data_IF_666054599415
#
_entry.id   IF_666054599415
#
_cell.length_a   1.000
_cell.length_b   1.000
_cell.length_c   1.000
_cell.angle_alpha   90.00
_cell.angle_beta   90.00
_cell.angle_gamma   90.00
#
_symmetry.space_group_name_H-M   'P 1'
#
loop_
_entity.id
_entity.type
_entity.pdbx_description
1 polymer ?
#
# COMPACT_ATOMS: atom_id res chain seq x y z
N UNK A 1 16.33 -10.03 -8.38
CA UNK A 1 14.68 -9.44 -8.00
C UNK A 1 14.04 -8.73 -8.75
N UNK A 2 14.52 -7.33 -9.48
CA UNK A 2 14.26 -6.76 -10.49
C UNK A 2 13.69 -6.89 -11.95
N UNK A 3 14.24 -7.93 -12.64
CA UNK A 3 13.97 -8.76 -13.25
C UNK A 3 12.28 -9.16 -14.06
N UNK A 4 11.65 -9.77 -12.83
CA UNK A 4 10.51 -10.30 -12.68
C UNK A 4 9.66 -8.96 -12.34
N UNK A 5 9.58 -7.97 -12.06
CA UNK A 5 9.16 -6.82 -11.75
C UNK A 5 9.14 -6.07 -12.81
N UNK A 6 10.49 -6.27 -13.80
CA UNK A 6 10.10 -5.05 -15.12
C UNK A 6 9.45 -6.18 -15.75
N UNK A 7 9.28 -7.11 -15.81
CA UNK A 7 8.42 -8.00 -16.98
C UNK A 7 6.66 -7.70 -16.59
N UNK A 8 6.74 -7.54 -15.82
CA UNK A 8 5.24 -7.74 -14.74
C UNK A 8 4.49 -6.36 -14.62
N UNK A 9 5.27 -5.62 -13.90
CA UNK A 9 4.84 -4.35 -13.59
C UNK A 9 5.93 -2.85 -13.94
N UNK A 10 5.91 -2.68 -15.16
CA UNK A 10 7.81 -2.07 -15.06
C UNK A 10 7.31 -0.61 -14.97
N UNK A 11 6.74 -0.04 -14.85
CA UNK A 11 5.31 1.18 -14.31
C UNK A 11 5.83 1.47 -12.99
N UNK A 12 5.48 0.17 -12.12
CA UNK A 12 5.50 0.67 -10.87
C UNK A 12 7.01 0.88 -10.09
N UNK A 13 8.23 0.70 -10.84
CA UNK A 13 9.50 1.71 -10.77
C UNK A 13 10.02 2.42 -11.56
N UNK A 14 8.82 2.99 -11.91
CA UNK A 14 8.88 4.72 -11.97
C UNK A 14 8.62 5.73 -11.10
N UNK A 15 8.10 4.73 -10.45
CA UNK A 15 7.01 5.57 -9.12
C UNK A 15 8.20 6.19 -7.92
N UNK A 16 7.71 7.51 -8.22
CA UNK A 16 8.80 8.37 -6.81
C UNK A 16 8.61 7.30 -5.69
N UNK A 17 9.71 6.58 -5.00
CA UNK A 17 10.08 6.04 -3.67
C UNK A 17 9.52 4.25 -3.61
N UNK A 18 9.92 3.98 -4.71
CA UNK A 18 9.40 2.88 -5.41
C UNK A 18 10.67 2.22 -5.38
N UNK A 19 10.74 1.34 -4.87
CA UNK A 19 12.39 0.64 -5.35
C UNK A 19 11.90 -0.67 -5.45
N UNK A 20 12.48 -1.95 -5.91
CA UNK A 20 12.47 -3.15 -6.15
C UNK A 20 11.88 -4.03 -4.86
N UNK A 21 12.16 -3.86 -3.26
CA UNK A 21 12.01 -4.46 -2.18
C UNK A 21 10.08 -3.99 -2.53
N UNK A 22 9.99 -2.86 -2.27
CA UNK A 22 8.82 -2.61 -1.86
C UNK A 22 7.65 -3.02 -3.36
N UNK A 23 8.25 -3.01 -4.64
CA UNK A 23 7.40 -3.14 -5.15
C UNK A 23 6.98 -4.48 -5.64
N UNK A 24 8.38 -5.84 -5.29
CA UNK A 24 8.01 -7.33 -4.95
C UNK A 24 7.25 -7.38 -3.65
N UNK A 25 7.06 -6.75 -2.78
CA UNK A 25 6.05 -6.87 -1.48
C UNK A 25 4.37 -6.62 -1.78
N UNK A 26 4.36 -5.51 -3.09
CA UNK A 26 3.28 -5.16 -3.00
C UNK A 26 2.44 -5.91 -4.14
N UNK A 27 3.87 -6.05 -5.14
CA UNK A 27 3.54 -7.55 -6.07
C UNK A 27 2.67 -8.54 -5.56
N UNK A 28 3.73 -9.29 -4.54
CA UNK A 28 3.12 -10.25 -3.91
C UNK A 28 2.00 -10.28 -3.22
N UNK A 29 1.87 -9.34 -2.76
CA UNK A 29 0.68 -9.27 -1.90
C UNK A 29 -1.09 -9.09 -2.88
N UNK A 30 -0.31 -8.22 -4.00
CA UNK A 30 -1.72 -8.16 -5.14
C UNK A 30 -1.85 -10.12 -5.78
N UNK A 31 -0.94 -10.88 -5.67
CA UNK A 31 -0.80 -12.33 -6.07
C UNK A 31 -1.30 -12.22 -7.96
N UNK A 32 -1.49 -13.25 -8.32
CA UNK A 32 -1.56 -13.28 -10.29
C UNK A 32 -3.01 -13.01 -10.34
N UNK A 33 -4.36 -12.33 -9.73
CA UNK A 33 -5.65 -12.47 -9.54
C UNK A 33 -5.72 -10.56 -9.19
N UNK A 34 -5.01 -9.92 -10.14
CA UNK A 34 -4.79 -8.34 -9.25
C UNK A 34 -6.05 -7.17 -9.89
N UNK A 35 -7.62 -8.59 -10.66
CA UNK A 35 -8.53 -8.04 -10.82
C UNK A 35 -9.88 -8.23 -9.95
N UNK A 36 -9.06 -8.36 -8.59
CA UNK A 36 -10.00 -8.14 -7.75
C UNK A 36 -9.85 -7.06 -6.66
N UNK A 37 -8.82 -6.40 -7.03
CA UNK A 37 -8.86 -5.01 -6.44
C UNK A 37 -9.58 -3.87 -7.74
N UNK A 38 -10.39 -4.42 -6.95
CA UNK A 38 -11.68 -3.17 -7.87
C UNK A 38 -11.95 -1.87 -7.06
N UNK A 39 -11.01 -1.36 -6.14
CA UNK A 39 -10.66 -0.47 -5.78
C UNK A 39 -9.92 0.09 -5.07
N UNK A 40 -9.74 1.60 -4.52
CA UNK A 40 -8.44 2.00 -3.66
C UNK A 40 -8.77 1.16 -2.47
N UNK A 41 -9.71 1.10 -1.47
CA UNK A 41 -10.30 0.59 -0.65
C UNK A 41 -10.04 -0.93 -0.11
N UNK A 42 -10.38 -1.72 -1.65
CA UNK A 42 -9.97 -3.14 -1.64
C UNK A 42 -8.80 -3.32 -1.31
N UNK A 43 -7.70 -2.33 -2.05
CA UNK A 43 -5.94 -2.50 -2.37
C UNK A 43 -5.52 -2.07 -0.38
N UNK A 44 -6.20 -0.94 0.00
CA UNK A 44 -6.06 -0.53 1.34
C UNK A 44 -6.41 -1.71 2.85
N UNK A 45 -7.35 -2.21 2.25
CA UNK A 45 -7.82 -3.43 3.28
C UNK A 45 -6.66 -4.99 3.07
N UNK A 46 -6.32 -5.05 1.96
CA UNK A 46 -5.39 -5.78 1.85
C UNK A 46 -3.98 -5.90 2.11
N UNK A 47 -3.94 -4.50 1.87
CA UNK A 47 -2.44 -4.16 2.27
C UNK A 47 -2.30 -3.92 3.84
N UNK A 48 -3.74 -3.90 4.78
CA UNK A 48 -3.69 -3.65 6.15
C UNK A 48 -3.88 -2.09 6.67
N UNK A 49 -3.89 -1.46 5.50
CA UNK A 49 -3.50 -0.12 6.01
C UNK A 49 -4.87 0.73 5.87
N UNK A 50 -6.33 0.33 5.76
CA UNK A 50 -7.62 0.42 6.03
C UNK A 50 -7.93 0.60 7.55
N UNK A 51 -8.11 1.12 8.19
CA UNK A 51 -8.79 0.88 9.92
C UNK A 51 -10.57 0.04 9.74
N UNK A 52 -10.48 -0.91 10.76
CA UNK A 52 -11.34 -1.94 10.84
C UNK A 52 -12.24 -0.97 11.87
N UNK A 53 -13.67 -1.81 11.50
CA UNK A 53 -14.50 -1.35 12.61
C UNK A 53 -14.58 -2.25 13.69
N UNK A 54 -14.36 -1.70 15.03
CA UNK A 54 -14.52 -1.83 16.44
C UNK A 54 -15.44 -1.36 16.63
N UNK A 55 -16.96 -1.56 16.46
CA UNK A 55 -18.05 -0.51 17.38
C UNK A 55 -19.22 -2.07 18.41
N UNK A 56 -19.53 -1.86 19.56
CA UNK A 56 -20.32 -2.42 19.97
C UNK A 56 -21.46 -1.70 20.69
N UNK A 57 -22.85 -1.71 19.99
CA UNK A 57 -23.84 -1.19 20.05
C UNK A 57 -23.92 0.39 20.29
N UNK A 58 -23.64 1.19 20.91
CA UNK A 58 -23.62 2.91 20.57
C UNK A 58 -22.43 3.37 20.90
N UNK A 59 -21.79 2.51 20.74
CA UNK A 59 -19.76 2.77 21.01
C UNK A 59 -19.27 2.84 19.13
N UNK A 60 -19.32 4.10 18.52
CA UNK A 60 -18.76 3.49 17.22
C UNK A 60 -17.13 3.96 17.41
N UNK A 61 -15.57 2.73 17.17
CA UNK A 61 -14.47 3.20 17.37
C UNK A 61 -13.98 2.15 16.09
N UNK A 62 -12.87 2.91 15.96
CA UNK A 62 -11.64 1.91 14.95
C UNK A 62 -10.84 1.36 15.20
N UNK A 63 -10.52 0.44 14.88
CA UNK A 63 -9.06 -0.57 15.61
C UNK A 63 -7.87 -0.47 13.66
N UNK A 64 -6.68 -1.04 14.30
CA UNK A 64 -5.74 -1.21 13.20
C UNK A 64 -6.54 -2.25 12.21
N UNK A 65 -6.05 -2.49 10.87
CA UNK A 65 -6.52 -4.16 10.62
C UNK A 65 -5.21 -4.33 10.88
N UNK A 66 -5.12 -5.88 11.52
CA UNK A 66 -4.01 -6.88 11.18
C UNK A 66 -4.44 -7.86 10.93
N UNK A 67 -5.12 -7.65 9.81
CA UNK A 67 -5.37 -9.19 8.94
C UNK A 67 -5.23 -8.66 7.70
N UNK A 68 -4.13 -7.75 6.96
CA UNK A 68 -3.71 -7.35 6.03
C UNK A 68 -2.37 -7.71 5.76
N UNK A 69 -2.08 -7.59 4.92
CA UNK A 69 -0.31 -8.10 4.26
C UNK A 69 0.65 -7.15 5.01
N UNK A 70 1.77 -7.23 6.33
CA UNK A 70 2.18 -6.68 6.96
C UNK A 70 3.32 -5.71 6.15
N UNK A 71 3.99 -6.71 4.94
CA UNK A 71 5.19 -6.58 4.54
C UNK A 71 4.35 -5.03 3.60
N UNK A 72 3.62 -5.47 2.71
CA UNK A 72 2.73 -4.59 1.87
C UNK A 72 2.86 -2.83 2.96
N UNK A 73 2.42 -3.17 3.89
CA UNK A 73 2.07 -2.42 4.89
C UNK A 73 3.22 -1.42 5.04
N UNK A 74 4.72 -2.32 5.55
CA UNK A 74 5.84 -1.48 5.74
C UNK A 74 5.90 -1.22 4.33
N UNK A 75 6.06 -1.41 3.09
CA UNK A 75 6.38 -1.22 1.47
C UNK A 75 5.57 0.16 1.71
N UNK A 76 4.49 0.53 1.54
CA UNK A 76 3.37 1.74 1.84
C UNK A 76 3.85 2.87 2.72
N UNK A 77 4.10 2.86 3.84
CA UNK A 77 5.15 3.18 4.66
C UNK A 77 6.46 3.92 4.51
N UNK A 78 7.33 3.40 3.47
CA UNK A 78 8.80 3.41 2.94
C UNK A 78 8.39 4.57 1.94
N UNK A 79 7.31 4.38 1.39
CA UNK A 79 6.98 5.05 -0.29
C UNK A 79 6.69 6.15 0.37
N UNK A 80 5.27 6.58 1.47
CA UNK A 80 4.98 7.50 1.44
C UNK A 80 6.03 8.57 2.50
N UNK A 81 7.28 8.05 2.87
CA UNK A 81 8.06 8.51 4.21
C UNK A 81 8.76 9.32 2.69
N UNK A 82 9.45 8.32 1.78
CA UNK A 82 10.42 8.78 0.59
C UNK A 82 9.59 9.54 0.16
N UNK A 83 8.35 9.93 -0.38
CA UNK A 83 7.28 11.29 -1.18
C UNK A 83 7.70 12.03 -0.20
N UNK A 84 6.97 12.38 1.05
CA UNK A 84 7.47 13.38 1.98
C UNK A 84 8.65 14.15 1.92
N UNK A 85 10.01 13.59 1.68
CA UNK A 85 11.15 14.17 1.40
C UNK A 85 11.12 14.11 0.09
N UNK A 86 10.47 13.83 -0.87
CA UNK A 86 11.23 14.59 -2.31
C UNK A 86 10.29 14.90 -3.16
N UNK A 87 8.51 14.55 -2.91
CA UNK A 87 7.49 14.72 -3.94
C UNK A 87 6.84 16.00 -3.05
N UNK A 88 6.99 17.25 -4.27
CA UNK A 88 6.26 18.81 -3.58
C UNK A 88 4.64 18.32 -3.60
N UNK A 89 4.32 17.64 -4.25
CA UNK A 89 2.66 17.68 -4.29
C UNK A 89 2.27 16.61 -3.14
N UNK A 90 3.15 15.77 -2.53
CA UNK A 90 2.97 15.09 -1.13
C UNK A 90 2.65 15.73 -0.17
N UNK A 91 3.87 16.59 -0.32
CA UNK A 91 4.35 17.92 1.10
C UNK A 91 3.05 18.82 1.08
N UNK A 92 2.18 19.24 -0.25
CA UNK A 92 1.69 20.27 -0.25
C UNK A 92 0.68 19.46 0.41
N UNK A 93 -0.33 18.12 -0.03
CA UNK A 93 -1.34 17.32 0.59
C UNK A 93 -1.32 16.90 2.09
N UNK A 94 -0.27 17.35 2.70
CA UNK A 94 0.14 16.97 4.71
C UNK A 94 0.26 17.63 5.79
N UNK A 95 0.33 19.45 4.51
CA UNK A 95 -0.04 21.13 5.03
C UNK A 95 -1.49 20.71 5.29
#
# INVERSE_FOLDING_TARGET
MTIAIRATAPSLLEQLGIGPDSAAALLITAGDNPERLASEASFAALCGVSPVEKSSGKSQRRRLNRGGDRQANAALHRIVVTRMRQDERTRLYLV
#
